data_IF_605467061576
#
_entry.id   IF_605467061576
#
_cell.length_a   1.000
_cell.length_b   1.000
_cell.length_c   1.000
_cell.angle_alpha   90.00
_cell.angle_beta   90.00
_cell.angle_gamma   90.00
#
_symmetry.space_group_name_H-M   'P 1'
#
loop_
_entity.id
_entity.type
_entity.pdbx_description
1 polymer ?
#
# COMPACT_ATOMS: atom_id res chain seq x y z
N UNK A 1 -12.12 8.08 10.38
CA UNK A 1 -10.99 7.33 10.32
C UNK A 1 -9.98 7.41 9.50
N UNK A 2 -8.60 6.72 10.33
CA UNK A 2 -7.37 7.80 10.10
C UNK A 2 -6.79 6.38 9.01
N UNK A 3 -5.88 6.52 8.37
CA UNK A 3 -4.62 5.88 7.67
C UNK A 3 -3.40 5.58 9.21
N UNK A 4 -3.22 3.90 8.97
CA UNK A 4 -2.02 3.74 9.96
C UNK A 4 -0.98 3.81 9.22
N UNK A 5 0.58 4.15 10.01
CA UNK A 5 1.49 3.89 9.57
C UNK A 5 2.39 3.55 10.09
N UNK A 6 3.28 2.50 9.44
CA UNK A 6 3.98 2.14 10.26
C UNK A 6 5.48 1.25 9.72
N UNK A 7 6.36 1.98 10.12
CA UNK A 7 7.96 1.15 9.27
C UNK A 7 8.08 -0.30 9.82
N UNK A 8 8.36 -1.22 9.33
CA UNK A 8 8.69 -2.26 9.43
C UNK A 8 9.87 -2.91 9.74
N UNK A 9 10.04 -3.81 10.40
CA UNK A 9 11.35 -3.94 10.89
C UNK A 9 11.85 -5.26 9.97
N UNK A 10 12.86 -4.88 8.96
CA UNK A 10 13.06 -6.05 8.23
C UNK A 10 14.33 -6.78 8.98
N UNK A 11 14.55 -8.64 8.21
CA UNK A 11 15.54 -9.46 8.98
C UNK A 11 16.33 -9.46 7.66
N UNK A 12 17.66 -8.61 7.59
CA UNK A 12 18.69 -8.86 6.29
C UNK A 12 19.48 -9.56 6.75
N UNK A 13 20.20 -9.90 5.76
CA UNK A 13 21.33 -10.90 5.90
C UNK A 13 22.47 -10.47 4.15
N UNK A 14 23.35 -11.04 4.11
CA UNK A 14 24.09 -10.78 2.34
C UNK A 14 23.16 -11.69 1.65
N UNK A 15 22.17 -12.17 1.63
CA UNK A 15 21.29 -13.12 0.53
C UNK A 15 19.97 -11.16 0.28
N UNK A 16 19.70 -11.07 1.17
CA UNK A 16 18.47 -10.11 1.13
C UNK A 16 18.23 -9.42 2.34
N UNK A 17 16.46 -9.82 2.48
CA UNK A 17 15.45 -8.91 3.45
C UNK A 17 14.80 -10.19 3.57
N UNK A 18 13.71 -10.45 4.52
CA UNK A 18 12.70 -10.86 4.94
C UNK A 18 11.28 -10.00 5.58
N UNK A 19 10.52 -9.23 5.70
CA UNK A 19 9.37 -9.16 6.42
C UNK A 19 7.99 -9.87 6.40
N UNK A 20 7.25 -9.91 7.01
CA UNK A 20 5.61 -10.13 7.73
C UNK A 20 4.83 -8.93 6.93
N UNK A 21 4.51 -8.85 5.93
CA UNK A 21 3.48 -8.12 5.43
C UNK A 21 2.25 -7.54 6.08
N UNK A 22 1.73 -8.70 7.37
CA UNK A 22 0.69 -8.73 7.69
C UNK A 22 0.66 -9.32 9.50
N UNK A 23 0.41 -9.10 10.52
CA UNK A 23 0.03 -9.62 11.33
C UNK A 23 -0.79 -11.15 11.21
N UNK A 24 -0.80 -11.62 12.03
CA UNK A 24 -1.64 -13.39 11.88
C UNK A 24 -2.94 -13.24 11.92
N UNK A 25 -3.46 -11.97 13.18
CA UNK A 25 -4.90 -11.41 12.84
C UNK A 25 -5.17 -10.90 11.95
N UNK A 26 -4.42 -9.63 11.54
CA UNK A 26 -4.84 -9.19 10.17
C UNK A 26 -5.12 -10.39 8.79
N UNK A 27 -3.73 -11.28 8.74
CA UNK A 27 -3.84 -11.82 7.67
C UNK A 27 -5.15 -12.89 7.50
N UNK A 28 -5.83 -13.31 8.76
CA UNK A 28 -6.94 -14.22 9.15
C UNK A 28 -8.55 -13.18 8.52
N UNK A 29 -8.46 -11.89 8.68
CA UNK A 29 -9.38 -11.44 7.70
C UNK A 29 -9.26 -11.19 6.12
N UNK A 30 -8.51 -11.78 5.36
CA UNK A 30 -7.84 -11.16 4.43
C UNK A 30 -8.70 -12.14 3.15
N UNK A 31 -8.70 -11.40 2.15
CA UNK A 31 -9.57 -11.96 1.28
C UNK A 31 -8.89 -11.79 -0.17
N UNK A 32 -7.92 -11.38 -0.20
CA UNK A 32 -7.72 -10.56 -1.59
C UNK A 32 -6.24 -10.38 -1.26
N UNK A 33 -4.96 -10.76 -1.98
CA UNK A 33 -3.77 -10.27 -1.95
C UNK A 33 -3.20 -10.14 -3.82
N UNK A 34 -2.63 -8.74 -3.50
CA UNK A 34 -1.79 -8.46 -5.24
C UNK A 34 -0.27 -8.34 -4.97
N UNK A 35 0.41 -8.75 -5.24
CA UNK A 35 2.03 -8.26 -5.39
C UNK A 35 1.95 -7.35 -6.52
N UNK A 36 2.40 -6.07 -6.35
CA UNK A 36 2.41 -4.86 -7.31
C UNK A 36 4.08 -4.88 -7.49
N UNK A 37 4.42 -4.87 -9.14
CA UNK A 37 5.99 -4.67 -9.05
C UNK A 37 5.86 -2.99 -10.17
N UNK A 38 6.36 -1.57 -9.77
CA UNK A 38 5.89 -0.86 -10.13
C UNK A 38 7.44 -0.43 -11.20
N UNK A 39 7.48 0.26 -11.98
CA UNK A 39 8.56 0.32 -12.72
C UNK A 39 8.79 1.94 -12.35
N UNK A 40 10.22 2.47 -13.30
CA UNK A 40 10.40 3.94 -12.21
C UNK A 40 9.66 4.95 -12.60
N UNK A 41 9.02 5.96 -11.98
CA UNK A 41 7.83 6.81 -11.81
C UNK A 41 6.37 6.51 -12.38
N UNK A 42 6.39 4.69 -12.01
CA UNK A 42 5.00 4.59 -12.45
C UNK A 42 4.12 5.05 -11.02
N UNK A 43 2.83 4.70 -11.68
CA UNK A 43 1.55 5.33 -10.37
C UNK A 43 0.79 4.44 -10.38
N UNK A 44 0.84 4.01 -9.04
CA UNK A 44 -0.59 2.96 -8.65
C UNK A 44 -1.91 3.56 -7.49
N UNK A 45 -2.66 2.92 -7.78
CA UNK A 45 -3.57 3.93 -6.84
C UNK A 45 -4.41 4.71 -7.40
N UNK A 46 -4.48 5.84 -6.81
CA UNK A 46 -5.15 6.58 -7.23
C UNK A 46 -6.69 6.59 -7.07
N UNK A 47 -7.08 5.38 -6.15
CA UNK A 47 -8.24 5.41 -5.89
C UNK A 47 -8.44 5.21 -4.52
N UNK A 48 -10.06 4.58 -3.48
CA UNK A 48 -10.39 4.42 -2.45
C UNK A 48 -11.21 3.11 -2.82
N UNK A 49 -11.71 2.81 -1.58
CA UNK A 49 -12.38 1.51 -1.75
C UNK A 49 -13.34 2.31 -0.51
N UNK A 50 -14.81 1.88 -0.77
CA UNK A 50 -15.80 1.76 0.00
C UNK A 50 -16.40 0.69 1.17
N UNK A 51 -15.98 -0.18 0.89
CA UNK A 51 -16.23 -1.54 2.12
C UNK A 51 -15.16 -2.23 2.43
N UNK A 52 -14.15 -2.13 1.79
CA UNK A 52 -12.62 -3.20 1.76
C UNK A 52 -12.03 -2.19 2.62
N UNK A 53 -11.11 -2.76 3.94
CA UNK A 53 -9.69 -2.13 4.57
C UNK A 53 -8.99 -2.46 3.65
N UNK A 54 -7.92 -1.81 2.98
CA UNK A 54 -6.64 -2.51 2.72
C UNK A 54 -5.40 -2.35 3.32
N UNK A 55 -4.82 -3.17 3.33
CA UNK A 55 -3.47 -3.39 4.03
C UNK A 55 -1.69 -3.43 2.94
N UNK A 56 -1.70 -2.04 2.73
CA UNK A 56 -0.54 -2.09 1.79
C UNK A 56 0.94 -1.76 2.02
N UNK A 57 2.28 -2.14 1.86
CA UNK A 57 3.28 -2.67 2.46
C UNK A 57 3.89 -2.19 1.32
N UNK A 58 4.38 -1.16 1.32
CA UNK A 58 5.33 -0.28 0.19
C UNK A 58 7.25 -0.52 0.54
N UNK A 59 8.05 -1.12 -0.37
CA UNK A 59 8.97 -0.73 -0.33
C UNK A 59 9.57 0.34 -0.73
N UNK A 60 10.77 1.02 -0.57
CA UNK A 60 11.14 1.94 -0.97
C UNK A 60 12.18 1.90 -2.20
N UNK A 61 12.61 3.13 -2.77
CA UNK A 61 11.87 4.35 -2.00
C UNK A 61 10.66 4.73 -2.69
N UNK A 62 9.70 5.25 -2.58
CA UNK A 62 8.34 5.73 -2.67
C UNK A 62 8.11 6.87 -2.30
N UNK A 63 6.94 7.49 -2.98
CA UNK A 63 5.68 8.60 -2.67
C UNK A 63 4.75 8.18 -2.29
N UNK A 64 4.10 7.87 -0.52
CA UNK A 64 2.91 7.78 -0.92
C UNK A 64 1.84 8.56 -0.26
N UNK A 65 1.21 9.01 -1.24
CA UNK A 65 -0.18 10.11 -0.85
C UNK A 65 -1.56 9.47 -0.31
N UNK A 66 -1.45 9.98 0.58
CA UNK A 66 -3.11 9.23 0.97
C UNK A 66 -4.10 10.44 2.08
N UNK A 67 -5.61 10.19 1.79
CA UNK A 67 -6.27 11.47 2.10
C UNK A 67 -7.32 10.62 3.27
N UNK A 68 -7.12 11.10 4.56
CA UNK A 68 -7.77 10.79 5.18
C UNK A 68 -8.65 12.19 6.11
N UNK A 69 -9.40 11.77 7.52
CA UNK A 69 -10.04 12.73 7.64
C UNK A 69 -9.06 13.83 8.61
N UNK A 70 -8.05 13.51 8.27
CA UNK A 70 -7.01 14.71 8.87
C UNK A 70 -6.70 15.29 7.29
N UNK A 71 -6.99 15.41 6.50
CA UNK A 71 -6.42 16.03 4.83
C UNK A 71 -5.57 15.06 4.42
N UNK A 72 -5.17 15.50 3.36
CA UNK A 72 -4.37 14.74 2.42
C UNK A 72 -2.54 14.70 2.86
N UNK A 73 -1.92 13.86 2.94
CA UNK A 73 -0.66 13.30 3.50
C UNK A 73 0.22 13.06 2.46
N UNK A 74 1.54 13.41 3.09
CA UNK A 74 2.65 12.25 2.48
C UNK A 74 3.31 11.55 3.15
N UNK A 75 3.71 10.67 2.91
CA UNK A 75 4.81 9.53 3.50
C UNK A 75 6.14 9.32 2.56
N UNK A 76 7.49 9.96 2.58
CA UNK A 76 8.36 9.45 1.84
C UNK A 76 9.09 8.22 2.32
N UNK A 77 8.94 6.51 1.54
CA UNK A 77 9.63 5.56 1.88
C UNK A 77 10.96 5.74 1.33
N UNK A 78 11.93 5.57 2.30
CA UNK A 78 12.77 5.99 1.60
C UNK A 78 13.94 4.51 1.08
N UNK A 79 14.78 4.35 0.21
CA UNK A 79 15.75 3.62 -0.19
C UNK A 79 15.72 1.97 0.99
N UNK A 80 15.68 0.81 1.25
CA UNK A 80 16.09 -0.23 1.80
C UNK A 80 15.00 -0.13 3.48
N UNK A 81 13.83 0.49 3.03
CA UNK A 81 12.66 0.66 4.04
C UNK A 81 11.64 0.08 3.56
N UNK A 82 10.73 -0.34 3.90
CA UNK A 82 9.45 -1.24 4.08
C UNK A 82 7.73 -0.26 5.05
N UNK A 83 7.20 0.06 4.69
CA UNK A 83 6.28 0.55 5.46
C UNK A 83 4.62 0.03 5.13
N UNK A 84 4.19 -0.35 6.28
CA UNK A 84 3.09 -0.67 5.94
C UNK A 84 2.23 0.68 6.42
N UNK A 85 0.94 0.32 5.32
CA UNK A 85 -0.15 1.25 5.47
C UNK A 85 -1.42 0.49 5.92
N UNK A 86 -2.32 0.71 6.39
CA UNK A 86 -3.79 0.52 6.50
C UNK A 86 -4.62 1.30 6.73
N UNK A 87 -5.53 1.12 4.96
CA UNK A 87 -6.46 1.93 4.30
C UNK A 87 -8.12 1.42 4.71
N UNK A 88 -8.07 2.12 5.71
CA UNK A 88 -9.74 2.45 6.16
C UNK A 88 -10.70 2.24 4.82
N UNK A 89 -11.93 2.19 4.96
CA UNK A 89 -12.64 2.49 3.70
C UNK A 89 -13.10 4.18 3.73
N UNK A 90 -13.02 4.11 2.02
CA UNK A 90 -13.45 5.63 1.89
C UNK A 90 -12.02 6.42 1.79
N UNK A 91 -10.68 6.22 2.41
CA UNK A 91 -9.51 6.76 2.21
C UNK A 91 -8.88 6.48 1.22
N UNK A 92 -8.94 7.61 0.29
CA UNK A 92 -8.05 7.76 -1.23
C UNK A 92 -5.84 6.98 -1.30
N UNK A 93 -5.79 6.43 -1.62
CA UNK A 93 -4.16 6.46 -1.59
C UNK A 93 -3.47 6.55 -3.07
N UNK A 94 -2.42 6.89 -3.20
CA UNK A 94 -1.75 6.39 -4.60
C UNK A 94 -0.07 6.44 -4.12
N UNK A 95 0.69 5.71 -4.69
CA UNK A 95 2.09 5.04 -4.38
C UNK A 95 2.50 5.47 -5.87
N UNK A 96 4.03 6.22 -5.91
CA UNK A 96 4.52 6.29 -6.91
C UNK A 96 6.36 5.97 -6.70
N UNK A 97 6.50 5.27 -7.63
CA UNK A 97 8.01 4.88 -7.39
C UNK A 97 9.07 6.43 -8.25
N UNK A 98 9.79 6.32 -6.69
CA UNK A 98 10.33 7.82 -7.26
C UNK A 98 11.95 7.14 -7.46
N UNK A 99 12.12 6.02 -7.46
CA UNK A 99 13.62 5.66 -7.71
C UNK A 99 14.01 5.17 -9.20
N UNK A 100 14.79 4.59 -9.13
CA UNK A 100 15.37 4.36 -10.67
C UNK A 100 15.61 2.91 -10.73
N UNK A 101 14.86 1.94 -10.32
CA UNK A 101 14.63 0.42 -10.00
C UNK A 101 12.84 0.23 -9.93
N UNK A 102 12.65 -0.42 -10.56
CA UNK A 102 11.39 -1.47 -10.47
C UNK A 102 11.70 -1.16 -8.62
N UNK A 103 9.83 -1.81 -7.46
CA UNK A 103 9.59 -1.53 -6.74
C UNK A 103 9.09 -2.11 -6.49
N UNK A 104 8.11 -2.65 -5.00
CA UNK A 104 7.45 -4.30 -4.75
C UNK A 104 6.78 -3.13 -3.73
N UNK A 105 5.29 -3.59 -4.19
CA UNK A 105 3.93 -3.44 -3.50
C UNK A 105 3.74 -4.60 -3.26
N UNK A 106 3.44 -5.03 -1.51
CA UNK A 106 1.98 -6.25 -1.40
C UNK A 106 0.97 -5.28 -0.80
N UNK A 107 -0.23 -6.21 -1.29
CA UNK A 107 -1.69 -5.10 -0.85
C UNK A 107 -2.68 -6.89 -0.62
N UNK A 108 -3.88 -6.15 0.67
CA UNK A 108 -4.37 -7.53 1.03
C UNK A 108 -5.46 -6.48 0.86
N UNK A 109 -6.48 -7.11 0.95
CA UNK A 109 -7.82 -6.50 0.87
C UNK A 109 -9.13 -7.38 1.66
N UNK A 110 -9.96 -6.97 2.75
CA UNK A 110 -11.21 -7.90 2.81
C UNK A 110 -12.15 -7.97 2.71
N UNK A 111 -12.06 -7.67 1.12
CA UNK A 111 -13.21 -7.61 0.24
C UNK A 111 -12.45 -8.89 -0.83
N UNK A 112 -13.10 -9.66 -1.26
CA UNK A 112 -13.21 -10.59 -2.20
C UNK A 112 -12.95 -9.51 -3.82
N UNK A 113 -11.76 -9.74 -4.56
CA UNK A 113 -11.37 -9.75 -6.07
C UNK A 113 -12.73 -10.09 -6.49
N UNK A 114 -13.82 -9.22 -7.14
CA UNK A 114 -14.81 -9.38 -8.31
C UNK A 114 -15.06 -8.88 -9.26
N UNK A 115 -14.36 -9.42 -10.27
CA UNK A 115 -14.52 -8.04 -11.83
C UNK A 115 -15.89 -7.73 -11.97
N UNK A 116 -16.97 -8.24 -11.97
CA UNK A 116 -17.94 -7.86 -12.09
C UNK A 116 -18.69 -6.63 -10.82
N UNK A 117 -18.07 -6.62 -10.21
CA UNK A 117 -18.22 -5.73 -8.54
C UNK A 117 -17.13 -5.40 -8.07
N UNK A 118 -16.58 -4.61 -9.05
CA UNK A 118 -14.93 -4.04 -7.73
C UNK A 118 -15.50 -2.87 -6.89
N UNK A 119 -14.95 -3.24 -6.00
CA UNK A 119 -14.61 -1.81 -4.57
C UNK A 119 -13.72 -1.03 -5.27
N UNK A 120 -14.05 -0.09 -6.54
CA UNK A 120 -12.59 0.38 -6.79
C UNK A 120 -13.61 1.47 -7.19
N UNK A 121 -13.08 2.89 -6.70
CA UNK A 121 -13.52 4.13 -6.61
C UNK A 121 -12.00 5.43 -7.30
N UNK A 122 -12.62 6.20 -8.23
CA UNK A 122 -11.20 6.59 -8.51
C UNK A 122 -11.07 8.14 -8.15
N UNK A 123 -9.91 8.13 -7.68
CA UNK A 123 -9.75 9.47 -7.03
C UNK A 123 -8.22 10.31 -7.19
N UNK A 124 -7.81 10.96 -7.86
CA UNK A 124 -6.56 11.30 -8.45
C UNK A 124 -6.23 12.63 -7.41
N UNK A 125 -4.53 11.44 -6.79
CA UNK A 125 -3.84 12.36 -5.54
C UNK A 125 -2.35 12.50 -6.14
N UNK A 126 -1.86 11.93 -6.70
CA UNK A 126 -0.49 12.06 -8.15
C UNK A 126 -0.56 12.26 -9.67
N UNK A 127 -0.58 13.16 -10.06
CA UNK A 127 -1.15 13.11 -11.42
C UNK A 127 0.43 13.07 -12.22
#
# INVERSE_FOLDING_TARGET
MHVTVEKIELKSDPRGCVWEPASPAELAVQQNCHVVVTEPGGIRGNHFHKLGTEIATQRGPALVRFRDERGTQDIVVAEGEVVRFVFPPSCAHAFQNTGAQANLLVAFNTVPHDPAALDVYREVLIG
#
